data_IF_643455550008
#
_entry.id   IF_643455550008
#
_cell.length_a   1.000
_cell.length_b   1.000
_cell.length_c   1.000
_cell.angle_alpha   90.00
_cell.angle_beta   90.00
_cell.angle_gamma   90.00
#
_symmetry.space_group_name_H-M   'P 1'
#
loop_
_entity.id
_entity.type
_entity.pdbx_description
1 polymer ?
#
# COMPACT_ATOMS: atom_id res chain seq x y z
N UNK A 1 26.27 -2.14 -14.50
CA UNK A 1 25.72 -0.84 -14.19
C UNK A 1 24.44 -0.47 -13.90
N UNK A 2 23.20 -1.74 -13.85
CA UNK A 2 21.94 -1.68 -13.29
C UNK A 2 21.91 -1.22 -11.57
N UNK A 3 22.67 -1.83 -11.07
CA UNK A 3 22.51 -2.91 -9.51
C UNK A 3 22.70 -1.23 -8.55
N UNK A 4 23.38 -0.24 -9.00
CA UNK A 4 23.64 1.27 -8.58
C UNK A 4 22.15 1.82 -8.15
N UNK A 5 21.43 1.55 -9.04
CA UNK A 5 20.56 2.83 -8.82
C UNK A 5 19.48 2.22 -8.08
N UNK A 6 19.42 0.87 -7.88
CA UNK A 6 18.30 0.30 -6.66
C UNK A 6 19.22 0.45 -5.41
N UNK A 7 20.24 0.54 -5.02
CA UNK A 7 21.24 0.67 -4.08
C UNK A 7 21.09 2.12 -3.16
N UNK A 8 20.37 2.65 -4.40
CA UNK A 8 21.00 4.50 -4.19
C UNK A 8 19.16 4.84 -4.12
N UNK A 9 17.85 3.52 -4.22
CA UNK A 9 16.54 4.34 -4.21
C UNK A 9 15.90 4.74 -5.04
N UNK A 10 16.96 4.98 -6.24
CA UNK A 10 15.61 5.65 -7.77
C UNK A 10 14.99 4.66 -8.19
N UNK A 11 15.22 3.30 -7.99
CA UNK A 11 14.35 2.14 -8.22
C UNK A 11 14.09 1.35 -7.64
N UNK A 12 12.88 1.21 -7.42
CA UNK A 12 12.25 0.01 -6.23
C UNK A 12 12.60 -1.42 -6.37
N UNK A 13 12.93 -1.80 -7.77
CA UNK A 13 12.86 -3.42 -8.02
C UNK A 13 13.81 -3.10 -9.63
N UNK A 14 14.75 -4.12 -9.91
CA UNK A 14 15.34 -4.94 -11.27
C UNK A 14 14.31 -6.06 -11.58
N UNK A 15 14.40 -6.09 -12.47
CA UNK A 15 13.39 -7.08 -13.66
C UNK A 15 14.84 -7.12 -14.18
N UNK A 16 14.47 -8.68 -15.51
CA UNK A 16 15.46 -9.09 -16.17
C UNK A 16 15.04 -8.20 -17.51
N UNK A 17 16.11 -8.46 -18.65
CA UNK A 17 15.74 -7.14 -19.68
C UNK A 17 14.25 -7.92 -20.60
N UNK A 18 13.57 -6.89 -20.99
CA UNK A 18 12.69 -6.92 -21.22
C UNK A 18 11.53 -7.10 -20.78
N UNK A 19 11.53 -7.68 -19.47
CA UNK A 19 10.48 -7.67 -18.10
C UNK A 19 9.70 -7.17 -17.57
N UNK A 20 10.65 -5.64 -17.65
CA UNK A 20 10.06 -4.76 -16.53
C UNK A 20 8.61 -4.69 -16.94
N UNK A 21 7.64 -4.48 -17.91
CA UNK A 21 6.54 -4.17 -17.82
C UNK A 21 5.68 -5.08 -17.56
N UNK A 22 6.18 -6.42 -17.33
CA UNK A 22 5.26 -7.62 -16.69
C UNK A 22 5.28 -7.84 -15.69
N UNK A 23 6.70 -7.62 -15.10
CA UNK A 23 6.69 -7.21 -13.46
C UNK A 23 6.03 -5.81 -12.60
N UNK A 24 6.07 -4.98 -13.64
CA UNK A 24 5.54 -3.58 -13.08
C UNK A 24 3.96 -4.28 -13.00
N UNK A 25 3.11 -4.72 -14.15
CA UNK A 25 1.64 -5.19 -14.17
C UNK A 25 0.94 -6.13 -12.69
N UNK A 26 2.46 -7.48 -13.01
CA UNK A 26 2.00 -8.09 -11.43
C UNK A 26 2.29 -7.37 -10.09
N UNK A 27 2.89 -6.49 -9.92
CA UNK A 27 2.72 -5.49 -8.22
C UNK A 27 1.55 -4.86 -8.71
N UNK A 28 0.78 -4.17 -9.81
CA UNK A 28 0.16 -3.45 -9.96
C UNK A 28 -1.34 -4.52 -9.50
N UNK A 29 -1.17 -5.64 -9.86
CA UNK A 29 -2.24 -6.29 -9.44
C UNK A 29 -2.60 -6.91 -8.04
N UNK A 30 -0.85 -7.21 -7.59
CA UNK A 30 -1.09 -7.57 -5.66
C UNK A 30 -1.57 -6.04 -5.25
N UNK A 31 -1.52 -4.63 -5.50
CA UNK A 31 -1.67 -3.28 -4.95
C UNK A 31 -2.96 -3.74 -5.04
N UNK A 32 -3.81 -3.73 -6.38
CA UNK A 32 -5.49 -3.54 -6.77
C UNK A 32 -6.10 -4.64 -5.87
N UNK A 33 -5.56 -6.06 -5.67
CA UNK A 33 -5.64 -7.19 -4.59
C UNK A 33 -6.33 -6.40 -3.10
N UNK A 34 -5.64 -5.48 -2.76
CA UNK A 34 -5.59 -4.70 -0.86
C UNK A 34 -6.68 -4.05 -1.15
N UNK A 35 -7.17 -3.56 -0.05
CA UNK A 35 -8.19 -2.74 0.28
C UNK A 35 -7.92 -1.05 -0.32
N UNK A 36 -9.00 -1.03 -1.07
CA UNK A 36 -8.93 0.68 -2.06
C UNK A 36 -8.77 1.66 -1.11
N UNK A 37 -9.43 2.07 0.05
CA UNK A 37 -9.27 2.71 0.89
C UNK A 37 -7.98 3.34 1.58
N UNK A 38 -7.78 2.02 2.15
CA UNK A 38 -6.56 1.99 3.01
C UNK A 38 -5.25 2.27 2.15
N UNK A 39 -5.22 1.35 0.91
CA UNK A 39 -3.97 1.87 -0.03
C UNK A 39 -4.03 3.11 -0.37
N UNK A 40 -5.18 3.84 -0.91
CA UNK A 40 -4.83 5.22 -0.85
C UNK A 40 -4.36 6.00 0.60
N UNK A 41 -5.25 5.80 1.20
CA UNK A 41 -4.71 6.45 3.27
C UNK A 41 -3.04 6.42 3.45
N UNK A 42 -2.73 5.07 3.33
CA UNK A 42 -1.43 4.99 3.28
C UNK A 42 -0.87 5.87 2.37
N UNK A 43 -0.47 5.76 1.14
CA UNK A 43 -0.04 6.36 0.31
C UNK A 43 0.10 7.65 0.31
N UNK A 44 -0.96 8.67 1.29
CA UNK A 44 -1.15 9.61 1.58
C UNK A 44 -0.79 10.11 2.53
N UNK A 45 -0.93 9.54 3.76
CA UNK A 45 0.13 9.47 4.89
C UNK A 45 1.27 9.59 4.70
N UNK A 46 2.37 8.31 3.82
CA UNK A 46 3.30 8.53 3.19
C UNK A 46 4.25 9.71 2.77
N UNK A 47 3.38 10.22 1.91
CA UNK A 47 3.76 11.38 1.25
C UNK A 47 3.76 12.52 1.76
N UNK A 48 2.49 12.71 3.04
CA UNK A 48 2.72 13.88 3.20
C UNK A 48 3.26 14.00 4.60
N UNK A 49 3.28 12.59 5.56
CA UNK A 49 4.07 12.66 6.68
C UNK A 49 5.45 12.93 6.13
N UNK A 50 5.83 12.82 5.38
CA UNK A 50 7.64 12.56 5.40
C UNK A 50 8.31 14.43 5.34
N UNK A 51 7.31 15.08 4.87
CA UNK A 51 7.57 16.59 5.11
C UNK A 51 6.88 16.89 6.98
N UNK A 52 6.80 16.46 7.59
CA UNK A 52 6.27 16.69 9.03
C UNK A 52 6.91 16.33 10.07
N UNK A 53 6.92 16.98 11.30
CA UNK A 53 7.51 16.60 12.48
C UNK A 53 6.79 15.28 12.79
N UNK A 54 7.64 14.29 13.36
CA UNK A 54 7.47 12.93 13.43
C UNK A 54 6.50 12.83 13.96
N UNK A 55 5.67 13.61 15.49
CA UNK A 55 4.60 13.58 15.74
C UNK A 55 3.36 14.39 15.49
N UNK A 56 3.83 15.06 14.62
CA UNK A 56 2.52 15.31 13.19
C UNK A 56 2.28 14.17 12.25
N UNK A 57 3.04 13.38 11.81
CA UNK A 57 3.24 12.12 10.61
C UNK A 57 1.95 11.33 11.84
N UNK A 58 2.85 11.22 12.91
CA UNK A 58 2.29 9.91 13.98
C UNK A 58 0.43 10.39 14.12
N UNK A 59 0.26 11.71 14.01
CA UNK A 59 -0.85 11.75 14.47
C UNK A 59 -2.03 11.77 13.23
N UNK A 60 -1.29 12.07 11.66
CA UNK A 60 -1.96 12.27 10.85
C UNK A 60 -2.05 10.18 10.29
N UNK A 61 -0.99 9.52 10.67
CA UNK A 61 -1.44 8.24 10.42
C UNK A 61 -2.54 7.90 11.31
N UNK A 62 -2.34 7.93 12.90
CA UNK A 62 -3.54 7.92 13.74
C UNK A 62 -4.97 8.19 12.97
N UNK A 63 -5.07 9.20 12.55
CA UNK A 63 -6.39 9.88 11.97
C UNK A 63 -6.68 8.84 10.94
N UNK A 64 -6.21 8.51 9.74
CA UNK A 64 -6.47 7.94 8.67
C UNK A 64 -6.92 6.63 9.33
N UNK A 65 -5.77 5.70 10.40
CA UNK A 65 -6.64 4.21 10.75
C UNK A 65 -7.69 4.61 11.54
N UNK A 66 -7.97 5.66 12.23
CA UNK A 66 -9.27 5.64 12.85
C UNK A 66 -10.38 5.97 11.34
N UNK A 67 -10.43 6.38 10.46
CA UNK A 67 -11.63 6.65 9.44
C UNK A 67 -11.37 5.52 8.84
N UNK A 68 -10.61 4.47 8.67
CA UNK A 68 -10.62 3.47 8.03
C UNK A 68 -11.26 2.12 8.72
N UNK A 69 -11.53 2.38 9.69
CA UNK A 69 -11.73 1.29 11.01
C UNK A 69 -13.09 0.86 11.15
N UNK A 70 -13.98 1.76 10.25
CA UNK A 70 -15.35 1.50 10.28
C UNK A 70 -15.79 1.73 8.32
N UNK A 71 -14.93 0.97 8.16
CA UNK A 71 -15.16 0.66 6.63
C UNK A 71 -15.29 -0.88 6.47
N UNK A 72 -16.13 -0.73 5.50
CA UNK A 72 -16.88 -2.63 5.24
C UNK A 72 -15.85 -3.68 4.32
N UNK A 73 -14.32 -2.76 4.15
CA UNK A 73 -12.98 -3.34 3.81
C UNK A 73 -12.23 -4.14 4.81
N UNK A 74 -12.83 -3.21 5.90
CA UNK A 74 -11.61 -3.54 7.18
C UNK A 74 -12.67 -4.73 7.72
N UNK A 75 -13.46 -4.64 7.98
CA UNK A 75 -15.01 -5.85 8.59
C UNK A 75 -14.10 -7.37 7.61
N UNK A 76 -14.78 -6.85 6.24
CA UNK A 76 -14.40 -7.77 5.85
C UNK A 76 -13.05 -8.84 5.53
N UNK A 77 -11.91 -8.05 5.53
CA UNK A 77 -10.59 -8.12 5.65
C UNK A 77 -10.17 -8.74 6.77
N UNK A 78 -10.78 -8.43 8.46
CA UNK A 78 -10.79 -9.48 9.95
C UNK A 78 -11.50 -10.51 9.59
N UNK A 79 -13.37 -10.96 9.36
CA UNK A 79 -13.60 -11.55 9.05
C UNK A 79 -12.83 -12.89 7.94
N UNK A 80 -12.48 -12.32 7.10
CA UNK A 80 -11.55 -13.18 5.61
C UNK A 80 -10.43 -14.14 6.58
N UNK A 81 -9.86 -13.01 7.33
CA UNK A 81 -8.72 -13.84 8.38
C UNK A 81 -8.79 -15.11 9.39
N UNK A 82 -10.31 -14.37 9.94
CA UNK A 82 -10.85 -15.27 11.03
C UNK A 82 -11.44 -16.68 10.02
N UNK A 83 -11.85 -16.82 9.31
CA UNK A 83 -12.05 -17.54 7.95
C UNK A 83 -11.23 -17.89 7.09
N UNK A 84 -9.82 -17.58 7.58
CA UNK A 84 -8.88 -18.34 6.52
C UNK A 84 -9.10 -18.06 4.73
N UNK A 85 -9.37 -17.65 4.56
CA UNK A 85 -10.10 -17.25 3.20
C UNK A 85 -9.82 -15.79 2.35
N UNK A 86 -9.51 -15.64 1.45
CA UNK A 86 -9.10 -14.57 0.62
C UNK A 86 -10.52 -13.94 0.51
N UNK A 87 -10.20 -11.81 0.98
CA UNK A 87 -10.86 -10.92 1.30
C UNK A 87 -11.63 -10.52 0.23
N UNK A 88 -12.74 -10.21 -0.30
CA UNK A 88 -13.51 -9.48 -1.32
C UNK A 88 -13.71 -8.28 -0.97
N UNK A 89 -12.55 -7.13 -1.25
CA UNK A 89 -12.72 -5.83 -1.15
C UNK A 89 -13.43 -5.22 -2.27
N UNK A 90 -14.00 -4.00 -1.38
CA UNK A 90 -14.88 -3.20 -2.42
C UNK A 90 -14.71 -2.14 -2.30
N UNK A 91 -13.75 -1.06 -1.65
CA UNK A 91 -13.84 0.50 -1.37
C UNK A 91 -14.90 0.71 -1.19
N UNK A 92 -15.59 0.50 0.12
CA UNK A 92 -16.76 1.20 0.96
C UNK A 92 -16.55 1.10 2.12
#
# INVERSE_FOLDING_TARGET
MRRWRLAMGLVSELADTGAALERAVALACVIASMPPLAVRAIKEVVNTGQNLPLDGALLLERKAFQLLFDTSDQEEGMRAFLEKRQPVYRGA
#
